data_IF_301266328581
#
_entry.id   IF_301266328581
#
_cell.length_a   1.000
_cell.length_b   1.000
_cell.length_c   1.000
_cell.angle_alpha   90.00
_cell.angle_beta   90.00
_cell.angle_gamma   90.00
#
_symmetry.space_group_name_H-M   'P 1'
#
loop_
_entity.id
_entity.type
_entity.pdbx_description
1 polymer ?
#
# COMPACT_ATOMS: atom_id res chain seq x y z
N UNK A 1 8.82 -45.56 31.90
CA UNK A 1 9.48 -44.56 31.61
C UNK A 1 8.78 -44.16 30.75
N UNK A 2 7.76 -42.87 31.21
CA UNK A 2 7.22 -42.17 29.68
C UNK A 2 6.22 -41.27 30.05
N UNK A 3 7.16 -40.20 30.05
CA UNK A 3 7.14 -38.63 30.38
C UNK A 3 7.38 -37.32 29.58
N UNK A 4 8.64 -37.99 28.67
CA UNK A 4 9.17 -37.08 27.80
C UNK A 4 8.59 -36.82 26.41
N UNK A 5 8.10 -37.77 25.87
CA UNK A 5 6.73 -37.58 24.62
C UNK A 5 5.87 -36.75 24.41
N UNK A 6 5.60 -36.58 25.96
CA UNK A 6 4.00 -35.79 25.24
C UNK A 6 4.40 -34.19 25.62
N UNK A 7 5.63 -33.82 26.06
CA UNK A 7 6.13 -32.14 25.96
C UNK A 7 6.40 -32.19 24.84
N UNK A 8 7.53 -32.89 24.11
CA UNK A 8 7.99 -32.04 22.89
C UNK A 8 6.98 -32.48 21.39
N UNK A 9 5.60 -33.28 21.73
CA UNK A 9 4.42 -32.74 20.78
C UNK A 9 4.27 -31.92 20.83
N UNK A 10 3.82 -30.92 21.65
CA UNK A 10 3.25 -30.08 22.63
C UNK A 10 3.71 -28.50 21.71
N UNK A 11 5.32 -28.67 22.64
CA UNK A 11 6.03 -27.44 21.43
C UNK A 11 6.25 -27.91 20.32
N UNK A 12 6.51 -28.45 19.66
CA UNK A 12 6.38 -28.96 18.07
C UNK A 12 4.88 -28.23 17.50
N UNK A 13 3.80 -28.78 18.31
CA UNK A 13 2.47 -28.20 17.96
C UNK A 13 2.62 -26.34 18.06
N UNK A 14 3.10 -25.72 18.71
CA UNK A 14 3.22 -24.44 19.51
C UNK A 14 3.95 -23.85 18.47
N UNK A 15 4.90 -24.10 18.56
CA UNK A 15 6.29 -23.90 16.96
C UNK A 15 5.37 -24.14 15.40
N UNK A 16 4.62 -25.03 15.11
CA UNK A 16 3.75 -24.88 13.98
C UNK A 16 2.42 -24.18 13.77
N UNK A 17 2.19 -23.93 14.81
CA UNK A 17 0.70 -22.90 15.25
C UNK A 17 1.20 -21.56 14.52
N UNK A 18 2.38 -20.96 15.44
CA UNK A 18 3.02 -19.67 15.68
C UNK A 18 3.93 -19.42 14.10
N UNK A 19 4.38 -19.97 13.78
CA UNK A 19 4.98 -20.31 11.92
C UNK A 19 3.93 -20.28 10.88
N UNK A 20 2.46 -20.93 10.97
CA UNK A 20 0.97 -20.87 10.43
C UNK A 20 0.76 -19.75 10.45
N UNK A 21 0.48 -18.87 11.79
CA UNK A 21 0.25 -17.85 12.41
C UNK A 21 0.89 -16.09 11.14
N UNK A 22 2.29 -16.56 11.58
CA UNK A 22 3.53 -15.92 10.74
C UNK A 22 3.15 -15.95 9.35
N UNK A 23 2.87 -16.89 8.66
CA UNK A 23 2.66 -17.01 7.06
C UNK A 23 1.17 -16.71 6.73
N UNK A 24 0.36 -16.67 7.66
CA UNK A 24 -1.19 -16.07 7.24
C UNK A 24 -0.68 -14.46 7.52
N UNK A 25 -0.36 -14.05 8.36
CA UNK A 25 -0.06 -12.43 8.74
C UNK A 25 0.58 -11.82 7.53
N UNK A 26 1.75 -12.37 7.09
CA UNK A 26 2.65 -12.01 5.91
C UNK A 26 1.75 -12.53 5.04
N UNK A 27 0.78 -13.39 4.05
CA UNK A 27 0.43 -13.35 3.28
C UNK A 27 -1.02 -12.26 3.39
N UNK A 28 -2.05 -11.95 4.71
CA UNK A 28 -2.07 -10.73 4.52
C UNK A 28 -2.00 -9.26 4.32
N UNK A 29 -0.53 -9.18 4.84
CA UNK A 29 -0.03 -8.04 4.66
C UNK A 29 0.79 -7.86 3.19
N UNK A 30 0.82 -9.08 2.16
CA UNK A 30 1.29 -9.14 1.27
C UNK A 30 -0.18 -8.85 -0.08
N UNK A 31 -0.94 -9.01 0.48
CA UNK A 31 -2.23 -9.10 -0.35
C UNK A 31 -2.97 -7.24 0.45
N UNK A 32 -2.58 -6.99 1.12
CA UNK A 32 -3.34 -5.52 1.13
C UNK A 32 -1.89 -4.90 0.80
N UNK A 33 -0.83 -5.22 0.14
CA UNK A 33 0.35 -4.25 -0.50
C UNK A 33 -0.33 -4.52 -1.79
N UNK A 34 -0.63 -5.90 -2.64
CA UNK A 34 -1.39 -5.99 -3.88
C UNK A 34 -2.31 -4.80 -3.99
N UNK A 35 -3.41 -5.13 -3.25
CA UNK A 35 -4.72 -4.07 -3.47
C UNK A 35 -3.87 -2.41 -3.72
N UNK A 36 -3.12 -2.50 -2.69
CA UNK A 36 -2.94 -0.51 -2.54
C UNK A 36 -1.92 -0.43 -3.73
N UNK A 37 -1.10 -1.17 -4.26
CA UNK A 37 -0.60 -1.26 -5.44
C UNK A 37 -1.54 -1.50 -6.54
N UNK A 38 -2.41 -1.66 -6.74
CA UNK A 38 -3.60 -1.59 -7.87
C UNK A 38 -4.75 -0.14 -7.64
N UNK A 39 -4.82 0.06 -6.52
CA UNK A 39 -5.34 0.93 -6.56
C UNK A 39 -4.74 2.46 -6.47
N UNK A 40 -3.59 2.26 -6.23
CA UNK A 40 -2.36 3.41 -7.05
C UNK A 40 -2.28 3.79 -8.44
N UNK A 41 -2.16 2.62 -9.23
CA UNK A 41 -2.19 2.28 -10.34
C UNK A 41 -3.38 2.70 -11.05
N UNK A 42 -4.47 2.92 -10.34
CA UNK A 42 -5.84 3.24 -11.31
C UNK A 42 -5.82 5.06 -10.86
N UNK A 43 -5.52 5.25 -9.41
CA UNK A 43 -5.88 6.40 -9.44
C UNK A 43 -4.73 7.34 -10.05
N UNK A 44 -3.51 6.63 -10.45
CA UNK A 44 -2.57 7.69 -11.87
C UNK A 44 -3.08 7.20 -13.09
N UNK A 45 -3.75 6.59 -13.17
CA UNK A 45 -4.56 6.09 -14.59
C UNK A 45 -5.75 7.55 -14.69
N UNK A 46 -6.31 7.40 -13.73
CA UNK A 46 -7.56 8.26 -13.48
C UNK A 46 -7.19 9.69 -13.39
N UNK A 47 -5.67 9.93 -13.11
CA UNK A 47 -5.15 11.41 -12.33
C UNK A 47 -4.40 12.31 -13.21
N UNK A 48 -4.05 11.54 -14.44
CA UNK A 48 -3.30 11.77 -15.85
C UNK A 48 -2.70 12.71 -16.39
N UNK A 49 -4.06 13.40 -16.34
CA UNK A 49 -4.52 14.67 -17.43
C UNK A 49 -3.99 15.81 -16.22
N UNK A 50 -3.94 15.83 -14.80
CA UNK A 50 -3.67 16.87 -13.81
C UNK A 50 -2.23 16.52 -13.51
N UNK A 51 -1.65 15.16 -13.92
CA UNK A 51 -0.21 14.55 -13.23
C UNK A 51 0.80 15.06 -14.31
N UNK A 52 -0.42 15.25 -15.61
CA UNK A 52 0.37 16.08 -16.76
C UNK A 52 0.84 17.93 -16.70
N UNK A 53 -0.28 18.03 -16.34
CA UNK A 53 -0.04 19.63 -16.19
C UNK A 53 1.21 19.94 -14.93
N UNK A 54 0.80 19.28 -14.07
CA UNK A 54 1.84 19.44 -12.89
C UNK A 54 3.64 18.67 -13.18
N UNK A 55 3.66 17.90 -14.06
CA UNK A 55 4.78 17.85 -14.75
C UNK A 55 5.43 18.34 -15.71
N UNK A 56 4.81 19.51 -16.83
CA UNK A 56 4.58 20.31 -17.68
C UNK A 56 5.08 21.67 -16.84
N UNK A 57 4.57 21.98 -15.50
CA UNK A 57 4.91 23.01 -14.75
C UNK A 57 6.36 22.58 -14.18
N UNK A 58 6.95 21.25 -14.00
CA UNK A 58 7.83 20.87 -13.06
C UNK A 58 9.04 21.09 -14.09
N UNK A 59 8.88 20.65 -15.30
CA UNK A 59 9.94 20.94 -16.68
C UNK A 59 10.06 22.04 -16.74
N UNK A 60 9.07 23.02 -16.74
CA UNK A 60 9.37 24.35 -17.13
C UNK A 60 9.95 24.94 -15.72
N UNK A 61 10.24 24.86 -14.67
CA UNK A 61 10.55 25.38 -13.34
C UNK A 61 11.39 24.70 -12.54
N UNK A 62 12.24 23.88 -12.76
CA UNK A 62 12.90 22.65 -12.47
C UNK A 62 13.46 22.56 -10.87
N UNK A 63 14.19 23.30 -10.25
CA UNK A 63 14.27 23.52 -8.94
C UNK A 63 13.44 24.01 -8.17
N UNK A 64 12.41 24.93 -8.60
CA UNK A 64 11.69 25.69 -8.54
C UNK A 64 10.38 25.39 -8.28
N UNK A 65 10.07 24.04 -8.79
CA UNK A 65 8.38 23.79 -8.87
C UNK A 65 8.11 23.78 -7.46
N UNK A 66 8.99 23.65 -6.38
CA UNK A 66 7.69 23.67 -5.13
C UNK A 66 7.07 25.06 -5.15
N UNK A 67 7.45 25.98 -5.55
CA UNK A 67 6.88 27.28 -5.18
C UNK A 67 6.18 27.75 -6.99
N UNK A 68 6.93 27.66 -7.68
CA UNK A 68 5.76 27.91 -9.19
C UNK A 68 4.73 27.06 -9.61
N UNK A 69 4.94 25.60 -8.95
CA UNK A 69 3.63 24.86 -9.57
C UNK A 69 3.08 24.21 -8.38
N UNK A 70 2.74 25.13 -6.97
CA UNK A 70 1.90 24.91 -6.10
C UNK A 70 0.66 24.18 -6.02
N UNK A 71 -0.13 25.43 -6.76
CA UNK A 71 -1.11 25.29 -7.25
C UNK A 71 -1.27 23.94 -8.10
N UNK A 72 -0.43 23.45 -8.68
CA UNK A 72 -0.41 22.01 -9.60
C UNK A 72 -0.35 21.04 -8.81
N UNK A 73 0.43 21.12 -7.89
CA UNK A 73 0.90 19.92 -6.73
C UNK A 73 -0.47 19.96 -6.03
N UNK A 74 -0.90 21.08 -5.31
CA UNK A 74 -2.32 21.00 -4.88
C UNK A 74 -3.67 20.01 -5.44
N UNK A 75 -3.52 20.83 -7.00
CA UNK A 75 -5.35 19.84 -7.89
C UNK A 75 -4.71 18.30 -7.44
N UNK A 76 -3.58 18.03 -7.81
CA UNK A 76 -2.82 16.37 -8.31
C UNK A 76 -3.39 15.80 -6.98
N UNK A 77 -2.47 16.72 -5.92
CA UNK A 77 -2.61 15.62 -4.53
C UNK A 77 -4.52 15.87 -3.71
N UNK A 78 -5.15 16.61 -4.39
CA UNK A 78 -6.52 16.60 -3.89
C UNK A 78 -7.27 15.70 -4.93
N UNK A 79 -6.69 15.39 -6.20
CA UNK A 79 -7.24 14.30 -7.05
C UNK A 79 -6.94 12.79 -6.84
N UNK A 80 -6.00 12.98 -6.19
CA UNK A 80 -5.16 11.46 -5.60
C UNK A 80 -5.72 11.34 -4.88
N UNK A 81 -6.14 12.07 -3.45
CA UNK A 81 -6.70 11.93 -2.29
C UNK A 81 -7.77 11.18 -2.18
N UNK A 82 -8.76 11.66 -3.67
CA UNK A 82 -10.27 11.34 -3.69
C UNK A 82 -10.42 9.77 -4.23
N UNK A 83 -9.28 9.21 -4.40
CA UNK A 83 -8.96 8.05 -5.40
C UNK A 83 -8.27 6.82 -4.13
N UNK A 84 -7.40 7.51 -3.44
CA UNK A 84 -6.66 6.88 -2.42
C UNK A 84 -7.23 6.51 -0.84
N UNK A 85 -8.19 7.58 -0.66
CA UNK A 85 -8.56 7.35 0.88
C UNK A 85 -9.24 5.52 0.99
N UNK A 86 -9.55 5.86 2.24
CA UNK A 86 -10.53 4.07 2.66
C UNK A 86 -11.45 4.19 2.15
N UNK A 87 -12.49 5.22 2.07
CA UNK A 87 -13.86 4.75 1.41
C UNK A 87 -13.48 4.04 -0.15
N UNK A 88 -12.43 4.59 -0.96
CA UNK A 88 -12.24 4.23 -2.12
C UNK A 88 -11.20 2.92 -2.19
N UNK A 89 -10.70 2.43 -0.87
CA UNK A 89 -10.10 1.11 -0.80
C UNK A 89 -10.76 0.00 -0.27
N UNK A 90 -11.94 0.29 0.04
CA UNK A 90 -12.71 -0.91 0.52
C UNK A 90 -13.47 -1.70 -1.16
N UNK A 91 -13.79 -0.18 -2.11
CA UNK A 91 -14.18 -1.10 -3.24
C UNK A 91 -13.48 -2.71 -3.75
N UNK A 92 -11.82 -2.14 -3.25
CA UNK A 92 -10.65 -3.29 -3.34
C UNK A 92 -10.50 -4.58 -2.66
N UNK A 93 -11.30 -4.32 -1.77
CA UNK A 93 -10.82 -5.21 -0.53
C UNK A 93 -12.07 -6.66 -1.20
#
# INVERSE_FOLDING_TARGET
MAKANMLSSRLSRSNQAEHNRVAVDERHCADAQNLKQQQSNIAISKCHSVSEQFSECAKANDIMVVVHCRDHNKALNARLHQLTNAEHFDIYR
#
